data_IF_720008911973
#
_entry.id   IF_720008911973
#
_cell.length_a   1.000
_cell.length_b   1.000
_cell.length_c   1.000
_cell.angle_alpha   90.00
_cell.angle_beta   90.00
_cell.angle_gamma   90.00
#
_symmetry.space_group_name_H-M   'P 1'
#
loop_
_entity.id
_entity.type
_entity.pdbx_description
1 polymer ?
#
# COMPACT_ATOMS: atom_id res chain seq x y z
N UNK A 1 5.30 16.96 7.23
CA UNK A 1 7.13 16.91 7.89
C UNK A 1 6.49 18.26 9.25
N UNK A 2 6.56 17.45 9.86
CA UNK A 2 6.62 17.92 11.48
C UNK A 2 7.92 18.32 11.84
N UNK A 3 8.13 19.57 12.27
CA UNK A 3 9.41 19.79 12.35
C UNK A 3 9.91 19.42 13.48
N UNK A 4 11.08 18.64 13.74
CA UNK A 4 11.51 17.79 15.12
C UNK A 4 12.24 19.07 16.03
N UNK A 5 11.48 19.53 17.04
CA UNK A 5 11.70 20.87 17.70
C UNK A 5 12.86 20.29 18.78
N UNK A 6 14.15 20.47 17.94
CA UNK A 6 15.36 20.14 18.65
C UNK A 6 15.05 20.41 20.32
N UNK A 7 15.38 19.19 21.00
CA UNK A 7 15.73 19.59 22.86
C UNK A 7 16.63 20.59 22.66
N UNK A 8 16.66 21.97 22.52
CA UNK A 8 17.01 23.21 23.07
C UNK A 8 17.89 23.48 24.11
N UNK A 9 18.71 23.42 24.78
CA UNK A 9 19.72 23.51 25.21
C UNK A 9 19.49 23.61 26.62
N UNK A 10 19.92 22.31 27.34
CA UNK A 10 19.68 22.09 28.92
C UNK A 10 21.22 22.68 29.33
N UNK A 11 21.36 23.77 28.81
CA UNK A 11 23.21 24.37 29.61
C UNK A 11 22.59 24.55 31.20
N UNK A 12 23.60 23.65 31.96
CA UNK A 12 22.89 23.28 33.41
C UNK A 12 23.57 24.58 34.10
N UNK A 13 22.27 24.81 34.71
CA UNK A 13 22.49 25.94 35.29
C UNK A 13 23.80 25.85 36.59
N UNK A 14 24.71 26.01 36.47
CA UNK A 14 25.84 26.02 37.94
C UNK A 14 25.24 26.08 38.84
N UNK A 15 25.15 25.26 39.35
CA UNK A 15 24.35 25.08 40.63
C UNK A 15 25.49 25.69 41.70
N UNK A 16 24.66 26.97 41.93
CA UNK A 16 25.29 27.89 43.25
C UNK A 16 26.26 27.11 44.21
N UNK A 17 25.78 25.76 44.69
CA UNK A 17 26.16 24.96 45.72
C UNK A 17 27.78 24.62 45.20
N UNK A 18 27.99 23.95 44.30
CA UNK A 18 29.03 23.54 43.48
C UNK A 18 29.84 25.16 43.59
N UNK A 19 29.72 26.38 42.75
CA UNK A 19 30.05 27.96 43.35
C UNK A 19 30.72 27.84 44.73
N UNK A 20 29.58 27.36 45.60
CA UNK A 20 29.92 27.65 46.97
C UNK A 20 31.06 26.51 47.51
N UNK A 21 30.89 25.42 46.99
CA UNK A 21 32.30 24.63 47.19
C UNK A 21 33.19 24.46 46.69
N UNK A 22 33.52 25.17 45.41
CA UNK A 22 34.77 25.94 44.99
C UNK A 22 34.94 26.66 45.58
N UNK A 23 34.35 27.74 45.94
CA UNK A 23 34.68 29.37 46.78
C UNK A 23 35.12 28.68 48.16
N UNK A 24 34.83 27.69 48.91
CA UNK A 24 35.45 27.39 49.92
C UNK A 24 36.86 27.05 50.23
N UNK A 25 37.02 25.85 49.10
CA UNK A 25 38.18 25.36 48.44
C UNK A 25 39.48 26.46 48.12
N UNK A 26 39.22 27.53 47.30
CA UNK A 26 39.96 28.26 47.05
C UNK A 26 40.08 29.33 48.54
N UNK A 27 39.38 29.44 49.20
CA UNK A 27 39.46 30.13 50.48
C UNK A 27 40.15 29.66 51.33
N UNK A 28 40.12 28.69 51.81
CA UNK A 28 40.93 27.82 52.49
C UNK A 28 42.77 27.78 52.23
N UNK A 29 42.71 27.55 50.55
CA UNK A 29 44.14 27.85 49.97
C UNK A 29 44.87 28.93 50.26
N UNK A 30 44.17 30.01 49.55
CA UNK A 30 44.87 31.45 49.95
C UNK A 30 44.84 31.30 51.70
N UNK A 31 44.40 31.40 53.03
CA UNK A 31 44.26 31.42 53.88
C UNK A 31 45.58 30.40 54.47
N UNK A 32 45.54 28.99 53.60
CA UNK A 32 46.81 28.43 54.02
C UNK A 32 48.00 29.33 53.83
N UNK A 33 48.12 29.60 52.71
CA UNK A 33 49.69 30.28 52.09
C UNK A 33 50.44 31.41 52.67
N UNK A 34 48.54 32.04 53.40
CA UNK A 34 49.12 33.05 54.24
C UNK A 34 49.31 33.08 55.88
N UNK A 35 49.34 32.39 56.08
CA UNK A 35 49.67 31.44 57.69
C UNK A 35 51.05 30.94 57.11
N UNK A 36 51.17 30.71 56.27
CA UNK A 36 52.46 29.89 55.61
C UNK A 36 53.64 30.81 55.59
N UNK A 37 53.30 31.73 55.02
CA UNK A 37 54.01 33.45 55.33
C UNK A 37 54.42 33.98 56.37
N UNK A 38 53.65 34.06 57.36
CA UNK A 38 53.59 34.69 58.91
C UNK A 38 54.66 33.53 60.10
N UNK A 39 54.85 32.25 59.72
CA UNK A 39 55.63 31.38 60.45
C UNK A 39 55.08 31.31 61.71
N UNK A 40 54.20 31.55 61.93
CA UNK A 40 53.81 31.43 63.60
C UNK A 40 52.72 30.15 63.67
N UNK A 41 53.59 29.22 64.62
CA UNK A 41 53.44 27.66 65.00
C UNK A 41 51.45 27.94 65.53
N UNK A 42 51.30 28.51 66.31
CA UNK A 42 49.89 28.84 66.83
C UNK A 42 48.74 29.40 65.71
N UNK A 43 49.16 30.00 64.59
CA UNK A 43 48.43 30.03 63.52
C UNK A 43 48.33 29.00 62.42
N UNK A 44 49.67 28.37 62.50
CA UNK A 44 49.74 27.33 61.37
C UNK A 44 48.61 25.88 61.99
N UNK A 45 48.47 25.36 63.42
CA UNK A 45 47.40 24.84 63.84
C UNK A 45 46.05 25.21 63.75
N UNK A 46 45.71 26.40 63.86
CA UNK A 46 44.74 27.18 63.70
C UNK A 46 43.78 27.17 61.77
N UNK A 47 45.25 27.40 61.23
CA UNK A 47 44.91 27.48 60.07
C UNK A 47 44.53 25.93 59.23
N UNK A 48 45.02 24.67 60.21
CA UNK A 48 44.99 23.32 59.52
C UNK A 48 43.40 23.29 59.83
N UNK A 49 43.25 23.74 61.37
CA UNK A 49 41.62 23.16 62.01
C UNK A 49 40.52 23.90 60.51
N UNK A 50 41.07 25.05 60.67
CA UNK A 50 40.13 25.81 59.61
C UNK A 50 40.11 24.89 58.58
N UNK A 51 41.00 24.55 57.68
CA UNK A 51 41.28 23.94 56.62
C UNK A 51 40.48 23.03 56.35
N UNK A 52 40.82 21.91 57.58
CA UNK A 52 39.72 20.69 57.78
C UNK A 52 38.13 21.17 58.04
N UNK A 53 37.79 22.04 58.17
CA UNK A 53 36.46 22.27 58.83
C UNK A 53 35.78 22.76 57.06
N UNK A 54 36.30 23.67 56.65
CA UNK A 54 36.12 23.73 55.46
C UNK A 54 36.05 23.02 54.24
N UNK A 55 37.31 22.09 54.52
CA UNK A 55 37.06 21.04 53.32
C UNK A 55 36.28 20.23 53.47
N UNK A 56 35.53 19.62 54.77
CA UNK A 56 34.68 18.55 55.22
C UNK A 56 32.89 19.22 55.24
N UNK A 57 32.76 20.81 55.17
CA UNK A 57 31.41 21.01 54.41
C UNK A 57 32.02 21.18 53.06
N UNK A 58 32.59 21.53 51.96
CA UNK A 58 32.74 21.51 50.67
C UNK A 58 32.28 20.07 50.61
N UNK A 59 32.87 19.33 51.13
CA UNK A 59 32.50 17.29 50.64
C UNK A 59 30.91 17.50 50.64
N UNK A 60 30.66 17.51 51.98
CA UNK A 60 29.28 17.10 52.51
C UNK A 60 28.69 17.81 50.93
N UNK A 61 28.88 19.38 50.60
CA UNK A 61 28.38 19.57 49.65
C UNK A 61 27.71 19.22 48.58
N UNK A 62 29.14 18.96 48.33
CA UNK A 62 29.66 18.58 46.79
C UNK A 62 28.56 16.50 46.88
N UNK A 63 28.72 16.29 48.26
CA UNK A 63 28.05 14.58 48.13
C UNK A 63 26.52 15.67 48.16
N UNK A 64 26.31 16.11 48.60
CA UNK A 64 24.35 15.89 48.44
C UNK A 64 23.91 16.25 46.92
N UNK A 65 24.91 17.28 46.51
CA UNK A 65 24.49 17.88 44.77
C UNK A 65 24.71 16.48 43.82
N UNK A 66 25.92 15.49 44.46
CA UNK A 66 25.70 14.44 43.65
C UNK A 66 24.69 13.34 43.91
N UNK A 67 24.40 13.30 44.73
CA UNK A 67 23.40 12.69 45.34
C UNK A 67 21.79 13.30 44.78
N UNK A 68 21.25 14.65 44.47
CA UNK A 68 20.16 15.15 43.84
C UNK A 68 20.22 14.97 42.62
N UNK A 69 21.20 15.18 41.70
CA UNK A 69 21.66 14.66 40.32
C UNK A 69 21.05 13.39 40.45
N UNK A 70 21.99 12.37 40.52
CA UNK A 70 21.49 10.78 40.46
C UNK A 70 20.00 10.91 40.54
N UNK A 71 19.88 11.17 41.90
CA UNK A 71 17.96 11.24 41.60
C UNK A 71 17.24 11.92 40.49
N UNK A 72 17.44 13.30 40.25
CA UNK A 72 17.19 14.05 39.02
C UNK A 72 17.10 13.06 37.85
N UNK A 73 18.44 12.36 37.55
CA UNK A 73 18.70 11.56 36.64
C UNK A 73 18.27 10.39 36.34
N UNK A 74 17.55 9.60 37.50
CA UNK A 74 16.46 8.49 37.19
C UNK A 74 15.16 8.65 37.24
N UNK A 75 15.26 10.03 37.85
CA UNK A 75 13.83 10.48 37.50
C UNK A 75 13.35 10.80 35.85
N UNK A 76 14.50 11.44 35.53
CA UNK A 76 14.42 12.18 34.00
C UNK A 76 14.43 10.72 33.06
N UNK A 77 15.05 9.67 33.28
CA UNK A 77 15.29 8.07 32.33
C UNK A 77 13.92 7.60 32.71
N UNK A 78 13.07 7.78 34.04
CA UNK A 78 11.71 7.10 33.70
C UNK A 78 10.62 8.14 33.56
N UNK A 79 10.50 9.39 33.10
CA UNK A 79 10.21 9.97 32.37
C UNK A 79 10.32 9.86 31.01
N UNK A 80 11.72 9.60 30.83
CA UNK A 80 11.90 9.46 29.14
C UNK A 80 11.27 7.99 28.44
N UNK A 81 11.24 7.02 29.63
CA UNK A 81 10.84 5.64 29.42
C UNK A 81 9.42 5.44 28.89
N UNK A 82 8.79 6.37 30.43
CA UNK A 82 7.45 6.39 29.50
C UNK A 82 6.89 6.99 28.94
N UNK A 83 7.29 8.24 28.10
CA UNK A 83 7.38 8.91 26.96
C UNK A 83 7.58 8.09 26.09
N UNK A 84 8.91 7.34 25.77
CA UNK A 84 8.94 6.61 24.49
C UNK A 84 7.48 5.27 24.67
N UNK A 85 7.97 5.17 25.89
CA UNK A 85 6.52 3.73 25.64
C UNK A 85 5.37 3.93 25.58
N UNK A 86 4.85 5.12 25.63
CA UNK A 86 3.69 6.02 24.87
C UNK A 86 3.51 6.10 23.29
N UNK A 87 4.51 6.66 23.14
CA UNK A 87 4.84 6.95 21.28
C UNK A 87 4.86 5.06 20.76
N UNK A 88 5.99 4.41 21.65
CA UNK A 88 5.53 2.80 20.90
C UNK A 88 4.32 2.44 20.75
N UNK A 89 3.48 2.66 21.70
CA UNK A 89 2.16 2.42 21.99
C UNK A 89 1.01 2.81 20.87
N UNK A 90 1.48 4.38 20.85
CA UNK A 90 0.80 4.78 20.10
C UNK A 90 0.97 4.63 17.94
N UNK A 91 2.38 4.43 18.18
CA UNK A 91 2.96 4.21 16.78
C UNK A 91 2.05 2.52 16.43
N UNK A 92 2.43 1.41 17.54
CA UNK A 92 1.90 -0.06 17.60
C UNK A 92 0.28 0.33 17.07
N UNK A 93 -0.86 0.43 17.53
CA UNK A 93 -2.17 0.89 17.14
C UNK A 93 -1.92 1.70 16.10
N UNK A 94 -1.21 2.57 15.56
CA UNK A 94 -1.35 3.32 14.15
C UNK A 94 -0.99 2.68 12.92
N UNK A 95 -0.04 1.45 13.47
CA UNK A 95 0.29 0.20 12.40
C UNK A 95 -0.70 -0.73 12.43
N UNK A 96 -1.26 -1.18 13.30
CA UNK A 96 -2.36 -2.25 13.18
C UNK A 96 -3.48 -1.83 12.58
N UNK A 97 -3.77 -0.53 12.64
CA UNK A 97 -5.27 0.07 11.96
C UNK A 97 -4.80 0.00 10.63
N UNK A 98 -3.30 0.73 10.14
CA UNK A 98 -3.16 1.27 8.96
C UNK A 98 -3.23 -0.73 7.85
N UNK A 99 -2.82 -1.93 8.93
CA UNK A 99 -2.89 -2.90 8.21
C UNK A 99 -4.05 -3.52 8.21
N UNK A 100 -4.78 -3.56 9.16
CA UNK A 100 -6.16 -3.60 8.94
C UNK A 100 -7.12 -3.04 7.68
N UNK A 101 -6.70 -1.30 7.38
CA UNK A 101 -7.30 -1.08 6.44
C UNK A 101 -6.87 -1.55 5.22
N UNK A 102 -5.47 -1.91 4.83
CA UNK A 102 -5.14 -2.07 4.11
C UNK A 102 -5.43 -3.69 3.07
N UNK A 103 -5.36 -4.87 4.45
CA UNK A 103 -5.89 -6.05 4.08
C UNK A 103 -7.33 -5.68 3.86
N UNK A 104 -8.43 -5.09 4.28
CA UNK A 104 -9.72 -4.89 4.17
C UNK A 104 -9.96 -4.47 2.08
N UNK A 105 -9.27 -3.90 1.89
CA UNK A 105 -8.75 -3.13 0.52
C UNK A 105 -8.52 -4.01 -0.60
N UNK A 106 -7.39 -4.72 0.02
CA UNK A 106 -6.75 -5.73 -0.68
C UNK A 106 -7.94 -6.66 -1.32
N UNK A 107 -8.85 -7.42 -0.02
CA UNK A 107 -9.78 -8.32 0.23
C UNK A 107 -11.04 -7.96 -1.09
N UNK A 108 -11.19 -6.45 -0.63
CA UNK A 108 -12.19 -6.25 -1.55
C UNK A 108 -11.87 -5.80 -3.20
N UNK A 109 -10.39 -5.89 -3.53
CA UNK A 109 -10.23 -5.61 -4.59
C UNK A 109 -9.80 -6.91 -5.11
N UNK A 110 -9.52 -7.75 -4.26
CA UNK A 110 -9.46 -9.40 -4.72
C UNK A 110 -10.93 -9.82 -5.26
N UNK A 111 -11.84 -9.46 -4.52
CA UNK A 111 -13.32 -10.06 -4.97
C UNK A 111 -13.68 -9.05 -6.06
N UNK A 112 -13.32 -7.91 -6.36
CA UNK A 112 -13.59 -7.48 -8.10
C UNK A 112 -12.86 -8.27 -8.83
N UNK A 113 -11.65 -8.28 -8.89
CA UNK A 113 -10.59 -9.06 -10.15
C UNK A 113 -11.68 -10.18 -9.79
N UNK A 114 -11.88 -11.03 -9.03
CA UNK A 114 -12.61 -12.51 -9.61
C UNK A 114 -14.23 -12.23 -10.03
N UNK A 115 -14.73 -10.99 -9.32
CA UNK A 115 -16.18 -10.57 -10.56
C UNK A 115 -15.71 -10.28 -12.49
N UNK A 116 -14.76 -9.70 -12.15
CA UNK A 116 -14.49 -9.32 -13.54
C UNK A 116 -14.01 -10.51 -14.43
N UNK A 117 -12.98 -11.21 -13.82
CA UNK A 117 -12.92 -12.34 -14.11
C UNK A 117 -13.83 -13.24 -14.74
N UNK A 118 -14.74 -13.58 -14.08
CA UNK A 118 -16.07 -14.50 -14.00
C UNK A 118 -16.93 -13.62 -15.22
N UNK A 119 -16.89 -12.49 -15.27
CA UNK A 119 -17.60 -11.67 -16.10
C UNK A 119 -16.84 -12.26 -17.82
N UNK A 120 -15.60 -11.74 -17.58
CA UNK A 120 -14.52 -12.14 -18.84
C UNK A 120 -15.12 -13.77 -19.75
N UNK A 121 -14.78 -14.53 -18.46
CA UNK A 121 -15.31 -15.73 -18.74
C UNK A 121 -16.82 -15.69 -19.53
N UNK A 122 -17.64 -15.57 -18.74
CA UNK A 122 -19.12 -15.76 -19.15
C UNK A 122 -19.25 -14.76 -20.69
N UNK A 123 -18.44 -13.78 -20.81
CA UNK A 123 -18.38 -13.28 -22.07
C UNK A 123 -18.12 -13.99 -23.53
N UNK A 124 -16.97 -14.44 -22.77
CA UNK A 124 -16.07 -15.54 -23.92
C UNK A 124 -16.63 -16.53 -24.49
N UNK A 125 -17.76 -17.26 -23.73
CA UNK A 125 -18.42 -18.25 -23.87
C UNK A 125 -19.86 -18.18 -24.42
N UNK A 126 -20.38 -16.63 -24.34
CA UNK A 126 -21.45 -16.50 -25.09
C UNK A 126 -20.90 -15.56 -26.45
N UNK A 127 -19.83 -15.34 -26.48
CA UNK A 127 -18.78 -15.47 -27.74
C UNK A 127 -18.70 -16.43 -28.79
N UNK A 128 -17.82 -17.80 -28.59
CA UNK A 128 -17.79 -18.92 -28.60
C UNK A 128 -19.29 -19.68 -28.82
N UNK A 129 -20.52 -19.14 -28.04
CA UNK A 129 -22.41 -19.82 -28.81
C UNK A 129 -22.32 -19.05 -30.11
N UNK A 130 -22.17 -17.50 -30.03
CA UNK A 130 -22.52 -16.90 -31.23
C UNK A 130 -22.02 -17.58 -32.27
N UNK A 131 -20.32 -17.78 -32.30
CA UNK A 131 -19.88 -18.29 -33.23
C UNK A 131 -20.43 -19.04 -34.00
N UNK A 132 -20.66 -20.45 -33.12
CA UNK A 132 -20.95 -22.13 -33.02
C UNK A 132 -22.48 -21.87 -33.95
N UNK A 133 -23.09 -20.47 -33.62
CA UNK A 133 -24.47 -20.30 -34.01
C UNK A 133 -24.39 -19.55 -35.48
N UNK A 134 -23.69 -18.83 -35.25
CA UNK A 134 -23.43 -17.98 -36.64
C UNK A 134 -22.77 -19.31 -38.11
N UNK A 135 -21.97 -20.16 -37.41
CA UNK A 135 -21.51 -21.20 -38.39
C UNK A 135 -22.57 -22.35 -38.55
N UNK A 136 -23.37 -22.68 -37.90
CA UNK A 136 -24.80 -23.38 -38.01
C UNK A 136 -25.70 -22.35 -38.94
N UNK A 137 -26.12 -21.33 -38.72
CA UNK A 137 -26.97 -21.04 -39.73
C UNK A 137 -26.17 -20.13 -40.93
N UNK A 138 -25.00 -20.10 -41.38
CA UNK A 138 -24.32 -19.99 -42.92
C UNK A 138 -24.39 -21.54 -43.27
N UNK A 139 -24.33 -22.51 -42.67
CA UNK A 139 -24.36 -24.00 -43.31
C UNK A 139 -25.61 -24.19 -43.66
N UNK A 140 -27.06 -24.00 -42.89
CA UNK A 140 -28.39 -24.14 -43.11
C UNK A 140 -28.59 -23.04 -44.17
N UNK A 141 -28.04 -22.24 -44.64
CA UNK A 141 -28.26 -20.98 -45.93
C UNK A 141 -27.50 -21.52 -46.78
N UNK A 142 -26.20 -22.39 -46.75
CA UNK A 142 -26.17 -22.93 -47.94
C UNK A 142 -27.01 -23.89 -48.35
N UNK A 143 -26.92 -25.15 -47.54
CA UNK A 143 -27.96 -25.87 -47.86
C UNK A 143 -29.67 -25.32 -48.32
N UNK A 144 -29.84 -24.40 -47.70
CA UNK A 144 -31.28 -23.99 -48.43
C UNK A 144 -31.12 -23.25 -49.89
N UNK A 145 -30.01 -23.17 -50.07
CA UNK A 145 -29.43 -22.30 -51.44
C UNK A 145 -29.03 -23.62 -52.13
N UNK A 146 -28.79 -24.33 -52.16
CA UNK A 146 -28.56 -25.82 -53.08
C UNK A 146 -29.65 -26.88 -53.12
N UNK A 147 -31.17 -26.63 -52.32
CA UNK A 147 -31.92 -27.41 -52.17
C UNK A 147 -32.77 -25.95 -53.19
N UNK A 148 -32.48 -24.98 -53.54
CA UNK A 148 -33.47 -24.23 -54.12
C UNK A 148 -32.96 -24.22 -55.74
N UNK A 149 -31.57 -24.06 -55.45
CA UNK A 149 -31.11 -24.34 -57.17
C UNK A 149 -31.66 -25.63 -57.79
N UNK A 150 -31.28 -26.81 -56.36
CA UNK A 150 -32.53 -28.10 -57.17
C UNK A 150 -33.42 -27.98 -57.59
N UNK A 151 -34.35 -27.49 -56.92
CA UNK A 151 -36.11 -27.15 -57.28
C UNK A 151 -35.90 -26.48 -58.49
N UNK A 152 -34.98 -25.30 -58.74
CA UNK A 152 -35.83 -24.70 -59.92
C UNK A 152 -34.70 -25.29 -61.23
N UNK A 153 -33.69 -26.15 -61.17
CA UNK A 153 -33.95 -27.13 -61.82
C UNK A 153 -34.54 -28.06 -62.13
N UNK A 154 -35.46 -28.69 -61.64
CA UNK A 154 -35.85 -29.73 -61.51
C UNK A 154 -37.34 -28.81 -62.19
N UNK A 155 -37.62 -27.77 -62.01
CA UNK A 155 -38.72 -27.02 -62.56
C UNK A 155 -38.83 -26.28 -64.36
N UNK A 156 -37.22 -26.21 -63.99
CA UNK A 156 -36.68 -25.79 -66.19
C UNK A 156 -36.94 -26.93 -66.21
N UNK A 157 -36.48 -28.03 -65.92
CA UNK A 157 -36.31 -29.53 -66.77
C UNK A 157 -37.49 -30.25 -66.90
N UNK A 158 -38.83 -29.85 -66.08
CA UNK A 158 -40.17 -30.09 -66.27
C UNK A 158 -41.49 -28.96 -66.83
N UNK A 159 -40.58 -28.13 -67.37
CA UNK A 159 -40.89 -27.22 -68.25
C UNK A 159 -40.84 -27.59 -69.49
N UNK A 160 -39.51 -28.04 -69.83
CA UNK A 160 -38.89 -28.34 -71.15
C UNK A 160 -39.50 -30.01 -71.73
N UNK A 161 -39.26 -30.40 -70.79
CA UNK A 161 -40.51 -31.79 -71.08
C UNK A 161 -41.88 -31.51 -71.36
N UNK A 162 -42.76 -30.83 -70.67
CA UNK A 162 -43.78 -30.12 -71.24
C UNK A 162 -43.85 -29.36 -72.68
N UNK A 163 -42.98 -28.18 -72.92
CA UNK A 163 -42.92 -28.57 -74.19
C UNK A 163 -42.80 -29.01 -75.32
N UNK A 164 -41.64 -30.04 -75.41
CA UNK A 164 -41.17 -31.21 -75.67
C UNK A 164 -42.35 -32.36 -76.40
N UNK A 165 -43.35 -32.58 -75.07
CA UNK A 165 -44.49 -32.96 -75.72
C UNK A 165 -45.95 -32.30 -76.39
N UNK A 166 -45.30 -31.06 -75.95
CA UNK A 166 -47.00 -30.08 -76.64
C UNK A 166 -46.25 -29.92 -77.94
N UNK A 167 -44.96 -29.58 -78.62
CA UNK A 167 -44.35 -30.03 -79.65
C UNK A 167 -44.76 -31.56 -80.46
N UNK A 168 -44.66 -32.77 -79.47
CA UNK A 168 -44.94 -33.93 -80.63
C UNK A 168 -46.25 -34.35 -80.45
N UNK A 169 -47.33 -33.53 -79.63
CA UNK A 169 -48.83 -33.63 -79.69
C UNK A 169 -48.95 -32.92 -80.78
N UNK A 170 -48.19 -31.49 -81.54
CA UNK A 170 -48.66 -30.58 -82.22
C UNK A 170 -48.24 -31.49 -83.62
N UNK A 171 -47.08 -31.83 -83.73
CA UNK A 171 -46.45 -32.60 -84.72
C UNK A 171 -47.86 -33.88 -85.25
N UNK A 172 -48.17 -34.63 -84.29
CA UNK A 172 -49.34 -35.89 -84.65
C UNK A 172 -50.18 -35.26 -85.52
N UNK A 173 -50.62 -33.88 -84.53
CA UNK A 173 -52.06 -33.34 -85.12
C UNK A 173 -51.52 -33.05 -86.46
N UNK A 174 -50.76 -32.59 -86.73
CA UNK A 174 -50.38 -31.67 -88.26
C UNK A 174 -49.96 -33.15 -89.04
N UNK A 175 -50.19 -33.94 -88.61
CA UNK A 175 -49.51 -35.53 -89.40
C UNK A 175 -51.58 -36.35 -89.79
N UNK A 176 -52.14 -36.30 -88.67
CA UNK A 176 -53.70 -36.30 -89.05
C UNK A 176 -54.31 -35.36 -89.38
N UNK A 177 -53.86 -34.40 -89.57
CA UNK A 177 -54.69 -32.96 -90.49
C UNK A 177 -55.40 -33.91 -91.54
N UNK A 178 -56.20 -34.29 -91.89
CA UNK A 178 -56.76 -34.76 -92.84
C UNK A 178 -56.27 -33.72 -94.19
N UNK A 179 -55.76 -34.33 -95.24
CA UNK A 179 -55.54 -33.96 -96.31
C UNK A 179 -56.89 -33.68 -97.18
N UNK A 180 -57.11 -32.15 -96.77
CA UNK A 180 -58.14 -31.72 -97.97
C UNK A 180 -57.97 -32.02 -99.00
N UNK A 181 -57.93 -32.71 -99.76
CA UNK A 181 -58.07 -33.12 -100.85
C UNK A 181 -58.96 -32.82 -101.45
N UNK A 182 -59.50 -31.07 -101.74
CA UNK A 182 -60.14 -30.22 -102.47
C UNK A 182 -58.99 -30.24 -103.60
N UNK A 183 -59.66 -31.11 -104.77
CA UNK A 183 -60.01 -31.06 -105.93
C UNK A 183 -59.15 -29.79 -106.72
N UNK A 184 -58.32 -30.33 -107.95
CA UNK A 184 -58.73 -31.02 -108.99
C UNK A 184 -60.10 -29.93 -110.20
#
# INVERSE_FOLDING_TARGET
MKASTEPGGRRSRRSSRTVAAVALIALTFVLGLLTIVVGSVPLLVLGVVQAVLLGTVAARLLADETAAVRRDWAQDRAASAHVRRRDAQRTAREQTAFAETMAARVKERQGEVHRLARELDDATDKLMGSETALASAHREIRHLTEALAESQAAEIQARTELLAAREAAQVTDALDAPYDRRWA
#
